data_IF_200662685928
#
_entry.id   IF_200662685928
#
_cell.length_a   1.000
_cell.length_b   1.000
_cell.length_c   1.000
_cell.angle_alpha   90.00
_cell.angle_beta   90.00
_cell.angle_gamma   90.00
#
_symmetry.space_group_name_H-M   'P 1'
#
loop_
_entity.id
_entity.type
_entity.pdbx_description
1 polymer ?
#
# COMPACT_ATOMS: atom_id res chain seq x y z
N UNK A 1 5.59 16.03 17.61
CA UNK A 1 6.41 16.35 16.52
C UNK A 1 5.40 16.42 15.34
N UNK A 2 4.92 15.60 14.88
CA UNK A 2 3.86 15.57 13.93
C UNK A 2 2.65 16.99 13.75
N UNK A 3 2.59 17.61 14.94
CA UNK A 3 1.46 18.88 14.61
C UNK A 3 2.16 19.83 14.59
N UNK A 4 3.82 19.83 14.66
CA UNK A 4 4.20 21.15 14.56
C UNK A 4 4.66 20.96 12.99
N UNK A 5 4.69 19.88 11.86
CA UNK A 5 4.82 20.07 10.96
C UNK A 5 3.61 20.30 9.41
N UNK A 6 2.59 19.86 10.41
CA UNK A 6 1.30 19.93 10.09
C UNK A 6 1.29 21.64 9.39
N UNK A 7 1.83 22.82 9.89
CA UNK A 7 1.99 23.86 9.67
C UNK A 7 2.65 24.35 8.17
N UNK A 8 3.75 23.40 7.67
CA UNK A 8 4.51 23.35 6.98
C UNK A 8 4.56 22.39 5.83
N UNK A 9 3.28 21.26 5.65
CA UNK A 9 3.63 20.11 4.91
C UNK A 9 1.87 19.46 5.05
N UNK A 10 1.52 19.43 3.65
CA UNK A 10 0.47 18.91 3.25
C UNK A 10 0.02 17.83 3.77
N UNK A 11 1.14 17.37 3.40
CA UNK A 11 1.14 15.68 3.81
C UNK A 11 2.17 14.97 4.22
N UNK A 12 1.40 14.02 5.64
CA UNK A 12 2.40 13.70 6.08
C UNK A 12 3.04 11.94 6.68
N UNK A 13 3.99 11.21 5.79
CA UNK A 13 4.17 9.75 5.71
C UNK A 13 4.93 9.80 7.06
N UNK A 14 4.22 8.41 7.22
CA UNK A 14 4.84 7.92 9.08
C UNK A 14 5.13 6.61 8.50
N UNK A 15 6.54 6.08 8.20
CA UNK A 15 7.29 5.04 7.85
C UNK A 15 6.98 3.97 9.64
N UNK A 16 6.21 3.06 9.19
CA UNK A 16 5.54 2.38 10.38
C UNK A 16 6.29 1.00 10.52
N UNK A 17 7.51 0.66 11.56
CA UNK A 17 7.87 -0.50 12.15
C UNK A 17 7.24 -1.62 11.34
N UNK A 18 7.90 -2.79 11.21
CA UNK A 18 7.04 -4.12 11.04
C UNK A 18 6.37 -4.50 12.36
N UNK A 19 5.31 -5.39 12.62
CA UNK A 19 5.12 -6.02 13.56
C UNK A 19 3.86 -5.00 14.08
N UNK A 20 3.20 -5.29 15.25
CA UNK A 20 2.16 -4.55 15.95
C UNK A 20 2.55 -4.21 17.23
N UNK A 21 3.58 -4.05 17.63
CA UNK A 21 4.27 -3.48 19.08
C UNK A 21 4.54 -2.31 19.23
N UNK A 22 5.17 -1.61 20.15
CA UNK A 22 5.22 -0.21 20.69
C UNK A 22 5.56 0.53 19.58
N UNK A 23 6.61 0.09 18.78
CA UNK A 23 6.75 1.24 17.00
C UNK A 23 5.32 1.42 16.23
N UNK A 24 4.90 0.48 16.55
CA UNK A 24 2.95 0.81 15.74
C UNK A 24 2.65 1.98 16.34
N UNK A 25 2.03 1.56 17.82
CA UNK A 25 1.21 1.91 18.85
C UNK A 25 1.97 3.68 18.50
N UNK A 26 3.42 3.92 18.66
CA UNK A 26 3.95 5.30 18.22
C UNK A 26 3.38 6.32 16.97
N UNK A 27 3.40 5.36 15.68
CA UNK A 27 3.32 5.82 14.63
C UNK A 27 1.98 5.90 14.07
N UNK A 28 1.23 4.91 15.15
CA UNK A 28 -0.50 5.52 14.81
C UNK A 28 -0.60 6.55 15.62
N UNK A 29 -0.53 7.16 16.42
CA UNK A 29 -1.06 8.37 17.19
C UNK A 29 -1.21 9.53 16.72
N UNK A 30 -0.60 9.95 15.64
CA UNK A 30 -0.58 11.00 14.98
C UNK A 30 -1.28 10.78 13.45
N UNK A 31 -1.85 9.61 13.29
CA UNK A 31 -2.06 9.66 11.99
C UNK A 31 -3.78 9.54 12.34
N UNK A 32 -4.29 10.20 11.14
CA UNK A 32 -5.24 10.61 10.42
C UNK A 32 -6.08 9.59 9.06
N UNK A 33 -4.99 8.76 8.93
CA UNK A 33 -5.76 7.39 7.66
C UNK A 33 -4.70 6.68 7.81
N UNK A 34 -4.36 5.22 7.44
CA UNK A 34 -3.52 4.29 7.25
C UNK A 34 -3.60 3.66 5.70
N UNK A 35 -2.28 3.15 5.18
CA UNK A 35 -2.26 2.44 4.35
C UNK A 35 -1.64 1.00 4.35
N UNK A 36 -2.21 0.14 4.51
CA UNK A 36 -1.63 -1.34 4.87
C UNK A 36 -1.47 -1.73 3.14
N UNK A 37 -0.13 -2.30 3.69
CA UNK A 37 0.41 -2.62 2.10
C UNK A 37 1.08 -4.17 2.45
N UNK A 38 0.81 -5.09 1.51
CA UNK A 38 0.62 -6.14 1.45
C UNK A 38 1.71 -6.36 0.47
N UNK A 39 1.85 -8.61 -0.03
CA UNK A 39 2.06 -8.77 -0.73
C UNK A 39 1.32 -9.92 -1.48
N UNK A 40 1.00 -10.18 -2.86
CA UNK A 40 0.04 -11.37 -3.44
C UNK A 40 -0.21 -12.58 -2.46
N UNK A 41 0.03 -12.57 -1.54
CA UNK A 41 0.18 -13.95 -0.85
C UNK A 41 -0.58 -13.86 0.56
N UNK A 42 -1.23 -15.58 1.00
CA UNK A 42 -2.52 -15.71 1.86
C UNK A 42 -1.63 -15.28 3.40
N UNK A 43 -0.39 -15.76 3.37
CA UNK A 43 0.54 -15.45 4.91
C UNK A 43 0.22 -13.49 5.17
N UNK A 44 0.53 -13.14 3.89
CA UNK A 44 0.86 -11.34 4.22
C UNK A 44 -0.39 -11.03 4.30
N UNK A 45 -1.69 -11.60 3.68
CA UNK A 45 -2.77 -11.21 3.51
C UNK A 45 -3.34 -11.55 5.11
N UNK A 46 -3.15 -12.42 5.63
CA UNK A 46 -3.65 -12.61 7.26
C UNK A 46 -3.46 -11.86 8.18
N UNK A 47 -1.77 -11.44 7.76
CA UNK A 47 -1.11 -10.16 8.52
C UNK A 47 -1.62 -9.26 8.49
N UNK A 48 -2.07 -8.60 7.09
CA UNK A 48 -2.89 -7.49 7.24
C UNK A 48 -3.98 -7.39 7.47
N UNK A 49 -4.95 -8.57 8.06
CA UNK A 49 -5.95 -8.29 8.32
C UNK A 49 -5.90 -8.42 10.11
N UNK A 50 -5.14 -8.83 10.35
CA UNK A 50 -4.93 -8.27 11.94
C UNK A 50 -4.53 -7.25 11.91
N UNK A 51 -3.73 -6.26 11.21
CA UNK A 51 -3.23 -5.07 11.16
C UNK A 51 -5.08 -4.31 11.14
N UNK A 52 -5.68 -4.60 9.83
CA UNK A 52 -7.26 -3.91 9.61
C UNK A 52 -7.93 -4.05 10.90
N UNK A 53 -7.96 -5.17 11.72
CA UNK A 53 -8.81 -5.42 13.11
C UNK A 53 -8.15 -4.36 14.00
N UNK A 54 -7.34 -3.93 14.51
CA UNK A 54 -6.12 -3.21 15.01
C UNK A 54 -6.41 -1.75 14.78
N UNK A 55 -6.68 -1.21 13.46
CA UNK A 55 -7.31 0.38 12.70
C UNK A 55 -8.62 -0.03 12.85
N UNK A 56 -9.24 -0.61 12.86
CA UNK A 56 -11.21 -0.44 12.79
C UNK A 56 -11.06 -0.40 14.36
N UNK A 57 -10.55 -1.45 15.23
CA UNK A 57 -10.64 -0.87 16.75
C UNK A 57 -10.29 0.68 17.34
N UNK A 58 -9.91 1.23 16.68
CA UNK A 58 -9.08 2.41 16.47
C UNK A 58 -9.54 3.79 15.89
N UNK A 59 -11.11 3.28 15.08
CA UNK A 59 -11.58 3.93 14.23
C UNK A 59 -10.51 4.98 13.12
N UNK A 60 -9.32 3.77 12.79
CA UNK A 60 -8.78 4.87 12.14
C UNK A 60 -8.94 4.58 10.35
N UNK A 61 -9.39 5.12 9.19
CA UNK A 61 -9.57 4.51 8.22
C UNK A 61 -8.48 4.38 7.70
N UNK A 62 -8.22 3.07 6.92
CA UNK A 62 -7.73 2.63 6.45
C UNK A 62 -7.97 1.93 4.82
N UNK A 63 -7.20 2.04 3.50
CA UNK A 63 -6.94 1.24 2.90
C UNK A 63 -5.85 0.16 2.41
N UNK A 64 -6.00 -0.72 1.81
CA UNK A 64 -5.30 -1.67 1.21
C UNK A 64 -4.36 -0.93 0.05
N UNK A 65 -3.13 -1.63 -0.27
CA UNK A 65 -2.21 -1.37 -1.52
C UNK A 65 -1.75 -2.49 -1.88
N UNK A 66 -1.80 -3.89 -2.35
CA UNK A 66 -0.91 -4.75 -3.00
C UNK A 66 0.19 -4.45 -4.05
N UNK A 67 1.23 -4.95 -3.09
CA UNK A 67 2.56 -4.80 -3.54
C UNK A 67 3.43 -5.65 -4.51
N UNK A 68 4.04 -5.36 -5.38
CA UNK A 68 4.99 -6.48 -5.63
C UNK A 68 3.98 -7.34 -6.52
N UNK A 69 2.92 -7.30 -6.99
CA UNK A 69 2.18 -8.04 -8.13
C UNK A 69 2.44 -8.75 -9.22
N UNK A 70 2.25 -10.05 -9.44
CA UNK A 70 3.05 -10.52 -10.68
C UNK A 70 1.67 -11.30 -11.41
N UNK A 71 1.43 -10.61 -12.44
CA UNK A 71 -0.31 -10.74 -12.89
C UNK A 71 0.04 -12.44 -13.87
N UNK A 72 1.80 -12.83 -14.44
CA UNK A 72 1.47 -14.01 -14.66
C UNK A 72 1.08 -15.29 -13.86
N UNK A 73 1.01 -15.26 -12.88
CA UNK A 73 1.23 -16.73 -11.68
C UNK A 73 -0.28 -16.56 -11.60
N UNK A 74 -0.64 -15.26 -11.39
CA UNK A 74 -2.37 -15.26 -10.84
C UNK A 74 -3.08 -15.53 -12.35
N UNK A 75 -3.05 -15.28 -13.23
CA UNK A 75 -3.53 -15.82 -14.41
C UNK A 75 -3.18 -17.55 -14.63
N UNK A 76 -2.12 -17.72 -14.21
CA UNK A 76 -2.55 -19.46 -14.30
C UNK A 76 -2.92 -20.10 -13.08
N UNK A 77 -3.55 -19.43 -12.28
CA UNK A 77 -3.88 -19.77 -10.84
C UNK A 77 -3.20 -20.43 -10.23
N UNK A 78 -1.58 -20.51 -9.86
CA UNK A 78 -0.51 -20.50 -9.19
C UNK A 78 -0.25 -19.52 -8.02
N UNK A 79 -1.23 -18.69 -7.61
CA UNK A 79 -1.16 -17.72 -7.10
C UNK A 79 -2.18 -17.12 -6.39
N UNK A 80 -2.70 -16.45 -5.12
CA UNK A 80 -4.16 -16.27 -4.64
C UNK A 80 -4.75 -14.81 -6.12
N UNK A 81 -5.59 -14.98 -6.39
CA UNK A 81 -5.87 -13.82 -6.97
C UNK A 81 -6.38 -12.67 -6.00
N UNK A 82 -6.53 -11.28 -7.10
CA UNK A 82 -6.56 -10.06 -5.98
C UNK A 82 -7.79 -9.81 -5.22
N UNK A 83 -9.04 -10.43 -5.93
CA UNK A 83 -10.18 -10.66 -4.90
C UNK A 83 -9.98 -11.24 -3.38
N UNK A 84 -9.47 -12.44 -3.89
CA UNK A 84 -9.02 -13.76 -2.12
C UNK A 84 -8.02 -12.63 -1.53
N UNK A 85 -7.18 -12.09 -2.12
CA UNK A 85 -6.28 -11.06 -1.47
C UNK A 85 -7.26 -9.80 -0.33
N UNK A 86 -7.90 -9.74 -1.07
CA UNK A 86 -9.04 -7.81 -0.47
C UNK A 86 -9.60 -8.49 0.13
N UNK A 87 -10.77 -9.65 0.09
CA UNK A 87 -11.45 -10.39 1.02
C UNK A 87 -10.83 -11.04 2.44
N UNK A 88 -9.28 -11.73 2.04
CA UNK A 88 -8.82 -11.93 3.26
C UNK A 88 -8.47 -10.86 4.21
N UNK A 89 -7.78 -9.55 3.34
CA UNK A 89 -7.48 -9.00 4.23
C UNK A 89 -8.35 -7.66 5.16
N UNK A 90 -9.91 -8.02 4.50
CA UNK A 90 -10.91 -6.79 4.86
C UNK A 90 -10.41 -5.85 4.94
N UNK A 91 -9.99 -5.03 3.74
CA UNK A 91 -9.82 -3.78 3.31
C UNK A 91 -10.09 -3.46 2.53
N UNK A 92 -10.66 -2.11 1.55
CA UNK A 92 -11.00 -1.79 0.31
C UNK A 92 -9.67 -1.30 -0.31
N UNK A 93 -9.60 -1.66 -1.46
CA UNK A 93 -8.01 -1.69 -1.97
C UNK A 93 -8.09 -0.09 -3.01
N UNK A 94 -6.73 0.31 -2.78
CA UNK A 94 -6.70 1.52 -2.79
C UNK A 94 -5.93 1.21 -4.32
N UNK A 95 -4.75 0.69 -4.23
CA UNK A 95 -4.22 0.49 -5.78
C UNK A 95 -3.16 -0.51 -5.37
N UNK A 96 -2.78 -1.03 -6.77
CA UNK A 96 -1.87 -2.18 -6.65
C UNK A 96 -0.52 -1.98 -7.44
N UNK A 97 0.41 -2.19 -7.12
CA UNK A 97 2.32 -1.97 -7.44
C UNK A 97 2.55 -2.96 -8.07
N UNK A 98 3.03 -2.94 -9.25
CA UNK A 98 3.17 -4.43 -10.13
C UNK A 98 4.24 -4.71 -9.55
N UNK A 99 5.28 -6.19 -9.23
CA UNK A 99 6.81 -5.96 -9.24
C UNK A 99 7.58 -5.74 -10.37
N UNK A 100 8.56 -4.30 -10.36
CA UNK A 100 8.98 -3.86 -11.58
C UNK A 100 10.66 -3.36 -11.07
N UNK A 101 11.72 -3.87 -11.56
CA UNK A 101 12.80 -4.00 -11.53
C UNK A 101 13.18 -2.82 -11.49
N UNK A 102 12.72 -1.74 -12.12
CA UNK A 102 12.86 -0.31 -12.45
C UNK A 102 12.97 0.33 -10.87
N UNK A 103 11.94 -0.22 -10.15
CA UNK A 103 12.18 -0.07 -8.70
C UNK A 103 13.06 -0.54 -7.94
N UNK A 104 13.51 -1.54 -8.27
CA UNK A 104 14.49 -2.22 -7.25
C UNK A 104 16.16 -1.64 -7.81
N UNK A 105 15.55 -1.13 -9.00
CA UNK A 105 17.23 -0.43 -9.13
C UNK A 105 17.20 1.30 -9.33
N UNK A 106 16.16 1.64 -9.25
CA UNK A 106 15.99 2.85 -8.37
C UNK A 106 16.31 3.51 -7.12
N UNK A 107 16.09 2.45 -6.28
CA UNK A 107 15.97 2.12 -4.75
C UNK A 107 17.63 1.79 -5.03
N UNK A 108 17.96 0.75 -4.83
CA UNK A 108 19.20 0.93 -4.82
C UNK A 108 20.81 1.56 -5.36
N UNK A 109 20.37 2.53 -5.94
CA UNK A 109 21.01 3.73 -6.66
C UNK A 109 20.58 5.41 -5.66
N UNK A 110 19.31 4.95 -5.04
CA UNK A 110 19.28 6.14 -4.16
C UNK A 110 18.35 7.35 -5.49
N UNK A 111 18.03 6.95 -6.34
CA UNK A 111 17.21 7.70 -7.67
C UNK A 111 16.01 7.64 -7.64
N UNK A 112 15.02 8.56 -8.09
CA UNK A 112 13.64 8.86 -8.09
C UNK A 112 13.86 7.67 -9.33
N UNK A 113 12.50 7.40 -9.32
CA UNK A 113 11.85 6.77 -9.97
C UNK A 113 11.51 7.13 -11.39
N UNK A 114 11.96 7.15 -12.61
CA UNK A 114 11.74 7.41 -14.04
C UNK A 114 10.01 7.57 -14.10
N UNK A 115 9.11 9.12 -14.53
CA UNK A 115 8.39 9.03 -14.93
C UNK A 115 7.46 7.76 -16.23
N UNK A 116 8.13 7.47 -16.65
CA UNK A 116 7.65 6.31 -18.29
C UNK A 116 7.85 5.20 -17.55
N UNK A 117 8.12 4.55 -15.73
CA UNK A 117 8.21 3.43 -15.51
C UNK A 117 6.50 3.22 -14.66
N UNK A 118 6.31 2.06 -15.01
CA UNK A 118 4.56 1.67 -15.01
C UNK A 118 4.41 1.40 -13.41
N UNK A 119 5.35 1.35 -12.61
CA UNK A 119 5.09 1.06 -11.01
C UNK A 119 4.64 3.06 -10.83
N UNK A 120 5.52 4.14 -11.64
CA UNK A 120 5.65 5.33 -11.33
C UNK A 120 3.84 5.86 -11.28
N UNK A 121 3.65 5.50 -12.26
CA UNK A 121 1.60 5.82 -12.67
C UNK A 121 1.25 4.93 -11.66
N UNK A 122 1.48 3.93 -11.36
CA UNK A 122 0.46 3.07 -9.98
C UNK A 122 0.69 3.95 -8.76
N UNK A 123 1.78 4.57 -8.52
CA UNK A 123 2.19 5.51 -7.10
C UNK A 123 1.42 6.54 -7.47
N UNK A 124 1.01 7.24 -8.81
CA UNK A 124 0.53 8.86 -8.88
C UNK A 124 -1.17 8.25 -8.76
N UNK A 125 -1.09 7.27 -9.40
CA UNK A 125 -2.80 6.67 -9.01
C UNK A 125 -3.39 6.77 -7.93
N UNK A 126 -2.45 5.99 -6.83
CA UNK A 126 -2.45 5.45 -5.56
C UNK A 126 -2.60 6.99 -4.69
N UNK A 127 -1.53 7.61 -5.04
CA UNK A 127 -1.84 8.90 -4.53
C UNK A 127 -2.92 10.13 -4.66
N UNK A 128 -3.49 10.03 -5.61
CA UNK A 128 -4.49 10.55 -6.19
C UNK A 128 -5.96 10.31 -5.63
N UNK A 129 -6.07 9.36 -5.89
CA UNK A 129 -7.09 8.27 -4.91
C UNK A 129 -7.19 8.70 -3.21
N UNK A 130 -5.90 8.30 -2.68
CA UNK A 130 -5.55 8.85 -1.40
C UNK A 130 -6.13 10.02 -0.69
N UNK A 131 -5.52 11.11 -1.66
CA UNK A 131 -5.93 12.54 -1.34
C UNK A 131 -7.92 12.75 -1.81
N UNK A 132 -8.25 11.84 -2.11
CA UNK A 132 -9.81 11.66 -2.85
C UNK A 132 -10.10 12.28 -3.86
N UNK A 133 -9.36 11.83 -4.88
CA UNK A 133 -9.28 12.33 -6.53
C UNK A 133 -9.76 11.36 -7.32
N UNK A 134 -10.05 11.40 -8.55
CA UNK A 134 -10.26 9.84 -9.06
C UNK A 134 -9.40 9.90 -9.82
N UNK A 135 -8.62 8.23 -9.93
CA UNK A 135 -7.64 7.28 -10.55
C UNK A 135 -7.75 6.06 -11.13
N UNK A 136 -7.51 5.83 -12.19
CA UNK A 136 -7.79 4.82 -12.90
C UNK A 136 -6.98 3.11 -11.52
N UNK A 137 -7.58 1.89 -11.23
CA UNK A 137 -6.84 1.18 -10.24
C UNK A 137 -6.26 0.24 -11.74
N UNK A 138 -5.05 -0.30 -11.71
CA UNK A 138 -3.99 -1.25 -12.44
C UNK A 138 -4.82 -1.75 -12.59
N UNK A 139 -5.01 -2.26 -14.34
CA UNK A 139 -5.77 -3.49 -14.50
C UNK A 139 -4.64 -4.62 -14.67
N UNK A 140 -5.11 -5.82 -14.07
CA UNK A 140 -3.97 -7.25 -14.28
C UNK A 140 -3.35 -7.44 -15.73
N UNK A 141 -4.48 -7.07 -16.86
CA UNK A 141 -3.91 -7.24 -18.29
C UNK A 141 -2.87 -6.70 -18.59
N UNK A 142 -2.64 -5.27 -17.58
CA UNK A 142 -1.76 -4.78 -18.28
C UNK A 142 -0.81 -4.17 -17.27
N UNK A 143 -0.42 -5.20 -16.25
CA UNK A 143 0.25 -5.48 -14.87
C UNK A 143 1.54 -7.09 -15.79
#
# INVERSE_FOLDING_TARGET
LCRGFTLYYDVILVDCPAGVGRGFEIALAPAERALVVTTPDMVCARDAQIVSRLLEDRQLPARLVINRLRAAPIRQGRMPDVDEIIDTAGLQLIGILPEDEQVAVANANGKPLPSSCRASQCFENIATRFLGGDAPLARLEKL
#
